data_IF_238374063371
#
_entry.id   IF_238374063371
#
_cell.length_a   1.000
_cell.length_b   1.000
_cell.length_c   1.000
_cell.angle_alpha   90.00
_cell.angle_beta   90.00
_cell.angle_gamma   90.00
#
_symmetry.space_group_name_H-M   'P 1'
#
loop_
_entity.id
_entity.type
_entity.pdbx_description
1 polymer ?
#
# COMPACT_ATOMS: atom_id res chain seq x y z
N UNK A 1 48.55 -12.81 -68.65
CA UNK A 1 49.51 -13.94 -68.76
C UNK A 1 50.27 -13.80 -67.68
N UNK A 2 49.47 -14.87 -66.42
CA UNK A 2 50.58 -15.36 -65.33
C UNK A 2 50.44 -13.53 -64.04
N UNK A 3 49.88 -13.77 -62.91
CA UNK A 3 50.49 -14.45 -61.77
C UNK A 3 52.18 -14.05 -61.24
N UNK A 4 51.95 -13.89 -60.07
CA UNK A 4 51.05 -13.42 -58.89
C UNK A 4 51.89 -13.17 -57.58
N UNK A 5 51.37 -12.80 -56.53
CA UNK A 5 51.64 -13.20 -54.86
C UNK A 5 52.80 -12.60 -54.03
N UNK A 6 52.58 -11.42 -53.40
CA UNK A 6 53.55 -10.76 -52.06
C UNK A 6 54.76 -10.23 -52.34
N UNK A 7 54.84 -9.14 -51.10
CA UNK A 7 54.55 -9.22 -50.11
C UNK A 7 54.80 -7.21 -49.51
N UNK A 8 54.07 -6.76 -48.22
CA UNK A 8 54.38 -6.22 -47.47
C UNK A 8 54.74 -4.69 -47.39
N UNK A 9 54.14 -3.83 -46.69
CA UNK A 9 54.28 -2.45 -46.02
C UNK A 9 55.43 -1.28 -46.84
N UNK A 10 54.66 0.28 -47.06
CA UNK A 10 53.86 0.73 -45.48
C UNK A 10 53.86 2.62 -45.48
N UNK A 11 52.99 2.62 -44.75
CA UNK A 11 52.32 4.31 -44.75
C UNK A 11 51.55 5.01 -46.17
N UNK A 12 50.91 5.88 -46.03
CA UNK A 12 50.42 7.18 -44.69
C UNK A 12 50.90 8.25 -44.48
N UNK A 13 49.87 9.57 -44.51
CA UNK A 13 49.10 10.28 -44.27
C UNK A 13 48.79 11.22 -45.23
N UNK A 14 47.86 12.05 -44.87
CA UNK A 14 46.54 12.00 -44.33
C UNK A 14 45.48 13.73 -44.57
N UNK A 15 44.50 13.74 -43.92
CA UNK A 15 43.64 14.79 -44.31
C UNK A 15 42.99 15.61 -44.90
N UNK A 16 42.15 16.84 -45.14
CA UNK A 16 40.94 17.13 -43.85
C UNK A 16 39.57 17.23 -45.11
N UNK A 17 38.35 17.46 -43.94
CA UNK A 17 36.82 17.73 -43.74
C UNK A 17 36.22 18.92 -44.90
N UNK A 18 35.34 18.76 -45.12
CA UNK A 18 34.29 19.02 -44.51
C UNK A 18 32.59 18.62 -44.61
N UNK A 19 31.53 19.31 -44.10
CA UNK A 19 30.34 19.04 -43.92
C UNK A 19 29.16 17.57 -43.98
N UNK A 20 28.28 17.93 -43.73
CA UNK A 20 27.20 16.59 -43.30
C UNK A 20 25.88 16.79 -43.59
N UNK A 21 25.07 15.69 -43.63
CA UNK A 21 23.08 16.25 -44.17
C UNK A 21 22.69 15.67 -43.21
N UNK A 22 20.90 15.28 -43.06
CA UNK A 22 19.89 15.87 -42.01
C UNK A 22 19.40 14.99 -41.38
N UNK A 23 18.56 16.03 -40.34
CA UNK A 23 18.38 14.61 -39.07
C UNK A 23 17.28 14.05 -39.62
N UNK A 24 16.76 12.69 -38.43
CA UNK A 24 15.62 11.99 -38.69
C UNK A 24 14.46 12.50 -37.58
N UNK A 25 13.38 11.71 -37.89
CA UNK A 25 12.66 12.73 -36.61
C UNK A 25 12.28 11.92 -35.44
N UNK A 26 11.41 12.12 -34.46
CA UNK A 26 11.26 11.94 -33.26
C UNK A 26 10.22 11.19 -33.11
N UNK A 27 10.21 10.10 -32.62
CA UNK A 27 8.79 9.86 -31.98
C UNK A 27 7.99 10.55 -30.76
N UNK A 28 6.69 10.16 -30.67
CA UNK A 28 5.63 11.18 -30.11
C UNK A 28 6.11 10.83 -28.59
N UNK A 29 6.01 11.56 -27.25
CA UNK A 29 5.90 11.20 -26.23
C UNK A 29 4.41 10.85 -25.77
N UNK A 30 3.50 9.61 -26.06
CA UNK A 30 2.48 9.42 -25.02
C UNK A 30 2.47 9.57 -23.72
N UNK A 31 1.73 10.47 -23.22
CA UNK A 31 1.39 10.86 -22.10
C UNK A 31 0.41 9.71 -21.34
N UNK A 32 1.08 9.37 -20.11
CA UNK A 32 0.07 8.55 -19.23
C UNK A 32 -0.67 9.02 -18.77
N UNK A 33 -2.38 8.34 -18.43
CA UNK A 33 -3.52 8.47 -18.25
C UNK A 33 -3.31 8.72 -17.07
N UNK A 34 -3.22 9.43 -15.88
CA UNK A 34 -3.48 9.96 -14.28
C UNK A 34 -4.98 10.01 -14.52
N UNK A 35 -5.88 9.89 -13.28
CA UNK A 35 -7.18 10.58 -13.50
C UNK A 35 -6.70 12.10 -12.92
N UNK A 36 -7.62 12.69 -14.13
CA UNK A 36 -8.01 13.70 -14.17
C UNK A 36 -8.84 14.80 -13.23
N UNK A 37 -9.17 14.60 -12.35
CA UNK A 37 -10.32 15.07 -12.06
C UNK A 37 -10.76 16.92 -11.06
N UNK A 38 -10.94 17.50 -11.10
CA UNK A 38 -11.36 18.86 -11.39
C UNK A 38 -10.34 19.78 -11.20
N UNK A 39 -10.38 20.89 -12.20
CA UNK A 39 -9.42 22.05 -11.94
C UNK A 39 -10.14 23.49 -11.92
N UNK A 40 -10.83 24.03 -10.92
CA UNK A 40 -11.22 25.31 -10.70
C UNK A 40 -10.32 26.51 -11.03
N UNK A 41 -10.80 28.04 -11.23
CA UNK A 41 -9.80 29.18 -11.95
C UNK A 41 -8.95 29.62 -10.66
N UNK A 42 -8.15 30.03 -11.84
CA UNK A 42 -6.59 31.15 -11.57
C UNK A 42 -6.46 31.83 -10.30
N UNK A 43 -5.51 31.60 -9.87
CA UNK A 43 -4.18 32.86 -9.51
C UNK A 43 -2.59 32.42 -10.20
N UNK A 44 -2.16 34.10 -10.17
CA UNK A 44 -1.11 34.15 -10.43
C UNK A 44 0.43 33.50 -10.70
N UNK A 45 1.03 33.73 -11.84
CA UNK A 45 2.36 33.10 -11.62
C UNK A 45 3.02 33.55 -10.67
N UNK A 46 4.20 31.89 -10.46
CA UNK A 46 5.35 31.98 -9.41
C UNK A 46 6.32 31.42 -10.51
N UNK A 47 7.68 31.99 -10.41
CA UNK A 47 8.49 31.10 -11.22
C UNK A 47 9.57 31.09 -10.08
N UNK A 48 9.92 29.08 -9.55
CA UNK A 48 11.31 29.39 -8.62
C UNK A 48 12.60 29.83 -9.25
N UNK A 49 12.90 30.38 -8.45
CA UNK A 49 14.53 31.08 -8.36
C UNK A 49 15.31 29.62 -7.51
N UNK A 50 16.45 29.65 -8.24
CA UNK A 50 17.12 28.51 -7.35
C UNK A 50 17.99 29.35 -6.01
N UNK A 51 17.77 28.50 -4.71
CA UNK A 51 18.42 28.92 -3.71
C UNK A 51 19.88 28.37 -3.12
N UNK A 52 21.25 28.54 -3.48
CA UNK A 52 21.79 27.69 -2.42
C UNK A 52 21.81 28.38 -1.42
N UNK A 53 21.78 27.51 -0.13
CA UNK A 53 22.14 28.13 1.15
C UNK A 53 24.16 27.98 1.46
N UNK A 54 24.40 29.04 1.63
CA UNK A 54 25.72 28.48 2.16
C UNK A 54 26.00 28.69 4.10
N UNK A 55 26.65 28.01 4.43
CA UNK A 55 26.72 28.02 6.12
C UNK A 55 27.62 29.23 6.35
N UNK A 56 27.04 30.05 7.68
CA UNK A 56 28.01 31.35 7.68
C UNK A 56 26.77 31.52 9.49
N UNK A 57 27.64 31.22 10.63
CA UNK A 57 27.13 32.03 12.06
C UNK A 57 27.31 32.86 12.73
N UNK A 58 26.43 33.58 13.39
CA UNK A 58 27.10 34.18 14.34
C UNK A 58 26.19 35.23 15.84
N UNK A 59 26.47 35.32 16.50
CA UNK A 59 25.98 35.85 17.82
C UNK A 59 24.98 36.85 18.10
N UNK A 60 24.25 36.56 19.44
CA UNK A 60 23.79 37.33 19.68
C UNK A 60 24.03 38.89 20.66
N UNK A 61 23.75 39.87 20.74
CA UNK A 61 23.87 40.32 21.91
C UNK A 61 22.85 40.20 22.89
N UNK A 62 22.52 40.45 24.36
CA UNK A 62 21.44 40.90 25.22
C UNK A 62 21.48 42.49 25.40
N UNK A 63 20.02 43.16 26.18
CA UNK A 63 19.81 44.10 27.47
C UNK A 63 18.59 43.50 27.78
N UNK A 64 18.37 43.64 28.72
CA UNK A 64 17.26 43.89 29.72
C UNK A 64 16.69 44.83 30.56
N UNK A 65 15.22 44.84 30.84
CA UNK A 65 15.34 46.07 31.86
C UNK A 65 13.93 45.42 32.75
N UNK A 66 13.69 45.61 33.91
CA UNK A 66 12.36 45.28 34.71
C UNK A 66 12.27 45.76 35.68
N UNK A 67 11.09 46.23 36.33
CA UNK A 67 10.53 46.73 37.11
C UNK A 67 9.10 47.85 36.45
N UNK A 68 7.61 47.94 37.38
CA UNK A 68 7.74 47.68 38.79
C UNK A 68 6.36 47.89 39.19
N UNK A 69 6.05 47.36 40.37
CA UNK A 69 4.55 47.10 40.92
C UNK A 69 3.59 48.83 41.02
N UNK A 70 2.20 48.57 41.49
CA UNK A 70 1.28 47.84 41.54
C UNK A 70 -0.29 48.61 42.58
N UNK A 71 -1.29 48.30 42.88
CA UNK A 71 -2.01 48.59 43.48
C UNK A 71 -3.71 49.09 42.19
N UNK A 72 -4.71 48.36 42.36
CA UNK A 72 -5.99 48.79 43.49
C UNK A 72 -6.20 50.39 43.81
N UNK A 73 -7.15 50.72 43.71
CA UNK A 73 -8.74 50.59 44.02
C UNK A 73 -9.91 50.83 43.79
N UNK A 74 -11.13 50.53 43.62
CA UNK A 74 -11.98 49.84 44.77
C UNK A 74 -13.27 49.84 44.73
N UNK A 75 -14.30 48.98 45.43
CA UNK A 75 -15.39 48.95 46.08
C UNK A 75 -16.61 49.13 45.27
N UNK A 76 -18.10 48.19 45.40
CA UNK A 76 -18.58 48.03 46.46
C UNK A 76 -20.08 47.32 45.65
N UNK A 77 -20.31 46.01 45.89
CA UNK A 77 -21.15 45.74 47.38
C UNK A 77 -21.62 44.00 47.28
N UNK A 78 -21.52 43.53 48.53
CA UNK A 78 -22.75 42.97 49.03
C UNK A 78 -24.27 41.94 48.10
N UNK A 79 -24.75 40.67 48.37
CA UNK A 79 -24.88 40.20 49.44
C UNK A 79 -25.48 38.92 49.11
N UNK A 80 -25.31 37.16 49.10
CA UNK A 80 -25.90 36.53 50.44
C UNK A 80 -25.29 35.06 50.37
N UNK A 81 -25.59 34.44 51.11
CA UNK A 81 -24.58 33.42 52.07
C UNK A 81 -25.52 32.22 51.73
N UNK A 82 -24.71 31.06 51.31
CA UNK A 82 -24.73 30.17 52.21
C UNK A 82 -23.24 29.22 52.15
N UNK A 83 -22.80 28.49 53.54
CA UNK A 83 -21.19 27.37 53.61
C UNK A 83 -21.35 26.75 54.84
N UNK A 84 -21.25 25.48 54.25
CA UNK A 84 -20.20 24.30 55.47
C UNK A 84 -19.38 23.66 54.61
N UNK A 85 -18.21 24.50 54.91
CA UNK A 85 -16.73 23.13 55.47
C UNK A 85 -16.71 21.90 54.78
N UNK A 86 -15.62 21.89 53.94
CA UNK A 86 -13.71 21.34 54.72
C UNK A 86 -13.64 20.36 54.67
N UNK A 87 -13.21 19.60 53.46
CA UNK A 87 -12.25 19.03 53.86
C UNK A 87 -11.01 18.55 52.59
N UNK A 88 -9.59 18.05 53.01
CA UNK A 88 -8.80 17.77 51.86
C UNK A 88 -7.84 16.76 52.59
N UNK A 89 -6.89 16.10 52.14
CA UNK A 89 -7.15 15.35 50.96
C UNK A 89 -6.50 13.68 51.36
N UNK A 90 -6.71 12.73 50.34
CA UNK A 90 -4.91 12.41 49.96
C UNK A 90 -4.87 12.26 48.17
N UNK A 91 -3.54 11.62 48.35
CA UNK A 91 -3.23 11.41 47.25
C UNK A 91 -2.85 9.50 47.41
N UNK A 92 -3.19 8.47 46.17
CA UNK A 92 -2.49 7.98 45.26
C UNK A 92 -2.83 7.05 44.51
N UNK A 93 -2.10 6.32 43.95
CA UNK A 93 -1.61 5.81 42.32
C UNK A 93 -2.72 4.12 42.66
N UNK A 94 -3.65 4.33 41.39
CA UNK A 94 -4.23 2.81 41.43
C UNK A 94 -4.20 2.62 39.71
N UNK A 95 -3.79 0.96 39.12
CA UNK A 95 -3.42 0.68 38.06
C UNK A 95 -4.74 0.03 37.79
N UNK A 96 -4.80 0.22 36.41
CA UNK A 96 -6.42 -0.79 36.22
C UNK A 96 -5.50 -1.66 35.25
N UNK A 97 -6.23 -3.16 35.70
CA UNK A 97 -5.05 -4.33 35.21
C UNK A 97 -6.81 -4.49 34.54
N UNK A 98 -6.28 -5.83 32.98
CA UNK A 98 -7.02 -6.20 32.36
C UNK A 98 -8.07 -7.61 32.60
N UNK A 99 -9.38 -7.00 32.07
CA UNK A 99 -10.05 -8.13 32.57
C UNK A 99 -10.12 -9.55 31.97
N UNK A 100 -9.62 -10.35 32.32
CA UNK A 100 -9.51 -11.88 31.62
C UNK A 100 -10.01 -12.59 32.13
N UNK A 101 -11.82 -13.13 31.61
CA UNK A 101 -12.53 -14.14 32.04
C UNK A 101 -12.38 -15.60 31.63
N UNK A 102 -10.91 -16.31 32.28
CA UNK A 102 -10.87 -17.39 31.86
C UNK A 102 -11.99 -18.47 32.49
N UNK A 103 -12.89 -19.36 31.78
CA UNK A 103 -13.40 -20.38 31.96
C UNK A 103 -12.29 -21.72 31.63
N UNK A 104 -12.43 -22.36 32.66
CA UNK A 104 -11.96 -24.10 32.72
C UNK A 104 -12.96 -24.75 33.16
N UNK A 105 -12.96 -26.25 32.49
CA UNK A 105 -13.75 -27.17 33.18
C UNK A 105 -13.11 -28.60 32.59
N UNK A 106 -13.01 -29.56 33.11
CA UNK A 106 -12.10 -30.93 33.22
C UNK A 106 -12.65 -31.97 32.06
N UNK A 107 -12.38 -32.36 31.63
CA UNK A 107 -13.06 -34.29 31.43
C UNK A 107 -12.06 -35.06 30.23
N UNK A 108 -12.02 -35.74 30.44
CA UNK A 108 -11.75 -37.31 29.74
C UNK A 108 -10.86 -37.05 28.70
N UNK A 109 -9.50 -37.81 28.63
CA UNK A 109 -8.84 -38.19 27.85
C UNK A 109 -9.50 -39.50 27.36
N UNK A 110 -9.18 -39.96 26.00
CA UNK A 110 -9.53 -40.94 25.49
C UNK A 110 -8.48 -41.06 23.51
N UNK A 111 -7.48 -41.06 23.78
CA UNK A 111 -6.97 -41.32 22.52
C UNK A 111 -6.32 -42.81 22.21
N UNK A 112 -6.54 -42.66 21.51
CA UNK A 112 -6.57 -44.22 20.66
C UNK A 112 -5.21 -44.67 19.90
N UNK A 113 -4.47 -45.33 20.02
CA UNK A 113 -3.31 -45.25 19.26
C UNK A 113 -3.82 -46.14 17.82
N UNK A 114 -3.40 -45.94 16.94
CA UNK A 114 -3.54 -46.56 15.62
C UNK A 114 -2.04 -46.04 15.08
N UNK A 115 -1.18 -47.47 14.51
CA UNK A 115 0.19 -47.06 14.27
C UNK A 115 0.19 -46.61 12.27
N UNK A 116 1.11 -46.00 11.91
CA UNK A 116 1.40 -45.35 10.50
C UNK A 116 1.76 -46.56 9.51
N UNK A 117 0.98 -46.41 8.13
CA UNK A 117 1.53 -46.82 6.83
C UNK A 117 0.71 -45.80 5.77
N UNK A 118 1.65 -45.37 4.92
CA UNK A 118 1.86 -45.03 3.68
C UNK A 118 0.31 -44.34 3.09
N UNK A 119 0.72 -43.10 2.81
CA UNK A 119 0.44 -42.26 1.51
C UNK A 119 1.13 -41.03 1.35
N UNK A 120 1.39 -40.76 0.26
CA UNK A 120 1.93 -39.57 -0.05
C UNK A 120 1.20 -38.71 -1.04
N UNK A 121 0.28 -37.57 -0.47
CA UNK A 121 -0.67 -37.26 -1.29
C UNK A 121 -0.58 -36.36 -2.53
N UNK A 122 -1.16 -36.81 -3.60
CA UNK A 122 -0.84 -35.53 -5.09
C UNK A 122 -1.40 -34.62 -4.83
N UNK A 123 -2.05 -34.24 -3.95
CA UNK A 123 -3.23 -33.02 -4.20
C UNK A 123 -2.56 -31.62 -4.22
N UNK A 124 -1.10 -31.61 -3.52
CA UNK A 124 -0.14 -30.15 -3.71
C UNK A 124 -0.23 -29.71 -5.47
N UNK A 125 0.17 -31.36 -6.07
CA UNK A 125 0.30 -31.16 -7.79
C UNK A 125 -0.77 -30.36 -8.29
N UNK A 126 -2.10 -30.85 -7.62
CA UNK A 126 -3.12 -30.33 -8.65
C UNK A 126 -3.46 -28.81 -8.46
N UNK A 127 -3.40 -28.22 -7.05
CA UNK A 127 -4.25 -26.98 -6.90
C UNK A 127 -3.17 -25.59 -7.44
N UNK A 128 -1.74 -26.01 -7.72
CA UNK A 128 -1.13 -25.20 -7.92
C UNK A 128 -1.32 -24.90 -9.76
N UNK A 129 -1.87 -25.69 -10.26
CA UNK A 129 -2.32 -26.00 -11.53
C UNK A 129 -3.11 -24.84 -12.09
N UNK A 130 -4.72 -24.81 -11.16
CA UNK A 130 -5.08 -24.02 -11.35
C UNK A 130 -5.40 -22.83 -10.98
N UNK A 131 -4.79 -22.13 -10.13
CA UNK A 131 -4.23 -20.69 -9.74
C UNK A 131 -3.35 -20.30 -11.51
N UNK A 132 -2.71 -20.51 -11.92
CA UNK A 132 -1.88 -20.22 -12.83
C UNK A 132 -2.87 -20.18 -14.32
N UNK A 133 -3.48 -21.17 -14.62
CA UNK A 133 -4.83 -21.19 -15.61
C UNK A 133 -5.90 -20.30 -15.55
N UNK A 134 -6.49 -19.89 -14.07
CA UNK A 134 -6.91 -19.22 -13.75
C UNK A 134 -6.74 -17.84 -13.96
N UNK A 135 -5.89 -17.06 -13.74
CA UNK A 135 -5.05 -16.07 -13.89
C UNK A 135 -4.58 -16.05 -15.09
N UNK A 136 -4.47 -16.35 -16.08
CA UNK A 136 -4.62 -16.29 -17.73
C UNK A 136 -5.56 -16.36 -18.12
N UNK A 137 -6.66 -17.15 -17.54
CA UNK A 137 -8.09 -17.92 -18.63
C UNK A 137 -8.97 -16.84 -17.90
N UNK A 138 -9.20 -16.26 -16.82
CA UNK A 138 -10.37 -15.77 -16.33
C UNK A 138 -9.50 -14.17 -16.04
N UNK A 139 -8.69 -14.02 -15.28
CA UNK A 139 -8.32 -12.43 -14.84
C UNK A 139 -7.40 -12.13 -16.18
N UNK A 140 -7.26 -12.78 -17.41
CA UNK A 140 -6.42 -12.33 -18.94
C UNK A 140 -5.54 -11.55 -18.26
N UNK A 141 -4.68 -12.56 -18.36
CA UNK A 141 -2.93 -11.42 -17.78
C UNK A 141 -2.19 -12.72 -17.80
N UNK A 142 -0.90 -12.46 -17.77
CA UNK A 142 0.31 -13.23 -17.13
C UNK A 142 0.28 -13.99 -16.22
N UNK A 143 0.56 -14.90 -15.40
CA UNK A 143 0.96 -15.47 -14.40
C UNK A 143 1.94 -15.15 -13.84
N UNK A 144 2.14 -14.76 -12.62
CA UNK A 144 3.29 -14.10 -12.22
C UNK A 144 4.63 -15.27 -12.19
N UNK A 145 5.62 -14.63 -12.09
CA UNK A 145 6.68 -15.41 -11.94
C UNK A 145 6.75 -15.85 -10.47
N UNK A 146 7.07 -17.17 -10.33
CA UNK A 146 7.23 -17.84 -8.63
C UNK A 146 6.09 -18.30 -8.57
N UNK A 147 4.64 -18.20 -8.69
CA UNK A 147 2.90 -18.17 -8.62
C UNK A 147 3.10 -19.52 -7.34
N UNK A 148 3.38 -20.58 -8.32
CA UNK A 148 3.47 -21.92 -7.97
C UNK A 148 4.49 -21.94 -6.77
N UNK A 149 5.59 -21.49 -6.57
CA UNK A 149 6.59 -20.89 -5.54
C UNK A 149 5.88 -20.58 -4.43
N UNK A 150 5.15 -19.89 -4.58
CA UNK A 150 4.48 -18.93 -3.38
C UNK A 150 3.44 -19.65 -3.05
N UNK A 151 2.39 -20.57 -3.93
CA UNK A 151 1.61 -21.33 -3.26
C UNK A 151 2.26 -22.49 -2.15
N UNK A 152 3.61 -23.30 -2.94
CA UNK A 152 4.15 -23.73 -1.48
C UNK A 152 4.30 -23.30 -0.40
N UNK A 153 5.35 -22.24 -0.79
CA UNK A 153 5.73 -21.44 0.52
C UNK A 153 4.47 -20.87 1.54
N UNK A 154 3.36 -20.80 1.15
CA UNK A 154 2.34 -20.34 2.12
C UNK A 154 1.51 -22.05 2.82
N UNK A 155 1.96 -22.79 2.29
CA UNK A 155 1.37 -24.40 2.91
C UNK A 155 2.36 -23.95 3.45
N UNK A 156 3.37 -24.88 3.79
CA UNK A 156 4.42 -24.71 4.09
C UNK A 156 4.66 -24.11 5.44
N UNK A 157 3.96 -22.44 5.73
CA UNK A 157 3.68 -21.73 6.62
C UNK A 157 2.56 -22.17 7.18
N UNK A 158 2.00 -22.81 6.84
CA UNK A 158 0.43 -23.75 7.60
C UNK A 158 -0.63 -23.01 6.93
N UNK A 159 -0.80 -22.00 6.01
CA UNK A 159 -1.44 -21.56 5.60
C UNK A 159 -2.38 -22.18 4.27
N UNK A 160 -4.08 -22.59 4.63
CA UNK A 160 -4.91 -23.01 3.56
C UNK A 160 -4.65 -22.93 2.48
N UNK A 161 -4.25 -23.58 1.43
CA UNK A 161 -4.31 -22.81 -0.45
C UNK A 161 -5.78 -22.88 -0.44
N UNK A 162 -6.40 -21.64 -0.99
CA UNK A 162 -7.92 -21.27 -1.24
C UNK A 162 -7.71 -21.51 -2.71
N UNK A 163 -9.40 -22.14 -3.27
CA UNK A 163 -9.83 -21.82 -4.55
C UNK A 163 -9.64 -19.99 -5.34
N UNK A 164 -8.86 -20.24 -6.47
CA UNK A 164 -8.98 -18.48 -7.15
C UNK A 164 -10.31 -18.71 -7.93
N UNK A 165 -11.28 -19.21 -7.32
CA UNK A 165 -13.08 -19.04 -8.34
C UNK A 165 -13.70 -18.64 -6.43
N UNK A 166 -13.38 -18.83 -5.86
CA UNK A 166 -13.67 -18.66 -4.25
C UNK A 166 -13.61 -17.26 -3.83
N UNK A 167 -14.02 -16.05 -4.87
CA UNK A 167 -14.30 -14.58 -5.17
C UNK A 167 -15.74 -14.16 -3.92
N UNK A 168 -16.37 -14.92 -3.46
CA UNK A 168 -17.99 -14.41 -2.83
C UNK A 168 -17.40 -14.04 -1.93
N UNK A 169 -18.40 -12.56 -1.42
CA UNK A 169 -18.08 -11.97 -0.43
C UNK A 169 -16.26 -10.76 -0.53
N UNK A 170 -15.58 -11.03 -1.17
CA UNK A 170 -14.75 -10.37 -1.38
C UNK A 170 -14.64 -9.80 -2.27
N UNK A 171 -13.50 -8.46 -2.26
CA UNK A 171 -13.61 -7.11 -3.52
C UNK A 171 -13.20 -7.85 -4.65
N UNK A 172 -14.35 -7.56 -5.99
CA UNK A 172 -14.09 -8.44 -6.60
C UNK A 172 -12.72 -8.53 -7.68
N UNK A 173 -11.88 -7.34 -7.74
CA UNK A 173 -10.74 -7.48 -7.74
C UNK A 173 -9.33 -8.26 -7.67
N UNK A 174 -9.48 -9.02 -6.70
CA UNK A 174 -8.13 -10.33 -6.18
C UNK A 174 -8.62 -11.43 -6.79
N UNK A 175 -7.57 -12.34 -6.68
CA UNK A 175 -7.36 -13.55 -6.79
C UNK A 175 -7.02 -14.22 -5.53
N UNK A 176 -8.17 -14.68 -4.62
CA UNK A 176 -7.45 -15.74 -3.38
C UNK A 176 -6.19 -16.52 -3.48
N UNK A 177 -5.39 -16.47 -2.55
CA UNK A 177 -4.22 -17.44 -2.97
C UNK A 177 -4.41 -18.84 -1.36
N UNK A 178 -4.23 -17.89 -0.17
CA UNK A 178 -4.30 -18.85 1.11
C UNK A 178 -5.17 -17.97 2.12
N UNK A 179 -5.75 -19.17 3.11
CA UNK A 179 -6.04 -18.42 4.04
C UNK A 179 -5.11 -18.70 5.37
N UNK A 180 -4.82 -17.37 6.67
CA UNK A 180 -3.34 -17.85 7.50
C UNK A 180 -4.57 -18.57 8.86
N UNK A 181 -3.87 -19.17 9.30
CA UNK A 181 -4.64 -19.52 10.42
C UNK A 181 -4.96 -18.57 11.62
N UNK A 182 -5.01 -17.56 11.33
CA UNK A 182 -5.96 -16.22 12.01
C UNK A 182 -6.78 -15.52 11.18
N UNK A 183 -7.10 -16.00 9.91
CA UNK A 183 -8.47 -15.83 9.14
C UNK A 183 -8.13 -14.67 8.37
N UNK A 184 -6.81 -13.96 7.94
CA UNK A 184 -6.27 -13.35 7.29
C UNK A 184 -6.15 -13.98 5.57
N UNK A 185 -7.15 -13.60 4.67
CA UNK A 185 -7.04 -13.89 3.15
C UNK A 185 -5.43 -12.96 2.42
N UNK A 186 -4.50 -14.34 2.04
CA UNK A 186 -3.58 -13.48 1.41
C UNK A 186 -3.85 -13.99 -0.11
N UNK A 187 -3.90 -12.77 -1.04
CA UNK A 187 -4.01 -12.55 -2.56
C UNK A 187 -3.46 -12.40 -3.13
N UNK A 188 -3.48 -12.48 -4.65
CA UNK A 188 -3.04 -11.42 -6.18
C UNK A 188 -4.17 -10.22 -6.27
N UNK A 189 -3.32 -9.17 -6.50
CA UNK A 189 -4.57 -7.97 -6.81
C UNK A 189 -4.57 -7.88 -8.19
N UNK A 190 -5.72 -8.16 -8.92
CA UNK A 190 -5.80 -7.70 -10.32
C UNK A 190 -5.83 -6.61 -10.24
N UNK A 191 -5.28 -5.24 -10.70
CA UNK A 191 -5.83 -3.86 -10.64
C UNK A 191 -6.47 -3.79 -12.14
N UNK A 192 -7.63 -3.20 -12.03
CA UNK A 192 -8.79 -3.37 -13.05
C UNK A 192 -8.02 -2.81 -14.33
N UNK A 193 -7.42 -1.64 -14.43
CA UNK A 193 -6.50 -0.49 -15.54
C UNK A 193 -5.27 -0.52 -14.83
N UNK A 194 -4.72 -1.81 -14.86
CA UNK A 194 -3.40 -1.99 -14.84
C UNK A 194 -2.55 -1.02 -15.77
N UNK A 195 -1.27 -0.19 -15.19
CA UNK A 195 -0.74 0.22 -16.04
C UNK A 195 0.08 -0.73 -17.20
N UNK A 196 0.77 -0.43 -17.78
CA UNK A 196 1.79 -1.46 -18.80
C UNK A 196 3.00 -1.66 -18.12
N UNK A 197 3.34 -2.91 -17.97
CA UNK A 197 4.28 -3.45 -16.83
C UNK A 197 3.95 -3.23 -15.45
N UNK A 198 2.78 -2.89 -14.75
CA UNK A 198 3.01 -3.59 -13.71
C UNK A 198 2.20 -4.74 -13.37
N UNK A 199 3.25 -5.79 -12.70
CA UNK A 199 3.30 -6.91 -11.97
C UNK A 199 1.81 -6.98 -11.15
N UNK A 200 1.27 -8.09 -10.83
CA UNK A 200 0.01 -8.13 -10.11
C UNK A 200 0.62 -8.00 -8.34
N UNK A 201 0.53 -7.26 -7.44
CA UNK A 201 0.82 -7.19 -6.28
C UNK A 201 0.19 -8.60 -5.29
N UNK A 202 1.10 -8.69 -4.68
CA UNK A 202 0.83 -9.46 -3.39
C UNK A 202 -0.25 -8.52 -2.47
N UNK A 203 -1.41 -9.14 -1.68
CA UNK A 203 -2.02 -8.49 -1.18
C UNK A 203 -2.73 -9.18 0.32
N UNK A 204 -3.56 -8.98 1.05
CA UNK A 204 -3.67 -9.39 2.23
C UNK A 204 -5.68 -8.64 2.24
N UNK A 205 -6.27 -9.64 2.16
CA UNK A 205 -7.62 -8.99 2.11
C UNK A 205 -7.94 -8.77 3.82
N UNK A 206 -8.56 -8.22 4.11
CA UNK A 206 -9.13 -7.18 5.61
C UNK A 206 -10.36 -7.00 5.81
N UNK A 207 -11.14 -6.75 6.72
CA UNK A 207 -12.21 -6.18 6.87
C UNK A 207 -12.23 -4.50 6.44
N UNK A 208 -10.91 -4.05 6.41
CA UNK A 208 -10.63 -2.37 6.19
C UNK A 208 -9.75 -2.51 4.71
N UNK A 209 -10.46 -3.17 3.69
CA UNK A 209 -9.54 -2.94 2.54
C UNK A 209 -8.57 -3.76 2.25
N UNK A 210 -7.57 -4.01 1.23
CA UNK A 210 -6.62 -4.38 1.18
C UNK A 210 -5.34 -4.00 2.00
N UNK A 211 -4.67 -4.74 1.83
CA UNK A 211 -3.00 -3.94 2.61
C UNK A 211 -1.93 -4.75 1.53
N UNK A 212 -1.26 -3.97 0.79
CA UNK A 212 -0.46 -4.36 0.04
C UNK A 212 0.87 -4.99 1.06
N UNK A 213 1.31 -6.20 0.94
CA UNK A 213 2.52 -7.26 1.28
C UNK A 213 3.46 -6.92 0.87
N UNK A 214 3.38 -6.81 -0.80
CA UNK A 214 4.19 -6.71 -1.71
C UNK A 214 4.04 -6.23 -3.32
N UNK A 215 4.61 -5.57 -4.05
CA UNK A 215 4.09 -5.37 -5.46
C UNK A 215 4.54 -6.69 -6.11
N UNK A 216 4.97 -7.42 -6.33
CA UNK A 216 4.77 -8.71 -6.90
C UNK A 216 5.69 -9.92 -6.05
N UNK A 217 5.16 -11.36 -6.41
CA UNK A 217 5.06 -12.49 -6.04
C UNK A 217 6.71 -12.81 -5.77
N UNK A 218 7.41 -12.21 -6.44
CA UNK A 218 8.94 -12.34 -6.31
C UNK A 218 9.78 -11.72 -4.79
N UNK A 219 8.82 -10.22 -4.81
CA UNK A 219 9.66 -9.48 -3.61
C UNK A 219 8.97 -10.23 -1.93
N UNK A 220 7.90 -10.72 -2.18
CA UNK A 220 7.01 -11.13 -1.11
C UNK A 220 7.65 -13.00 -0.85
N UNK A 221 8.08 -13.67 -1.98
CA UNK A 221 8.89 -14.86 -1.48
C UNK A 221 10.30 -14.46 -0.74
N UNK A 222 11.27 -13.44 -1.31
CA UNK A 222 12.59 -13.29 -1.07
C UNK A 222 12.00 -12.66 0.22
N UNK A 223 11.28 -11.85 0.72
CA UNK A 223 11.17 -11.56 1.82
C UNK A 223 10.78 -12.78 3.00
N UNK A 224 10.11 -13.38 2.61
CA UNK A 224 9.62 -14.30 3.18
C UNK A 224 10.53 -15.62 3.65
N UNK A 225 11.80 -15.50 2.37
CA UNK A 225 13.00 -16.30 2.72
C UNK A 225 14.21 -15.56 3.79
N UNK A 226 14.43 -14.14 3.62
CA UNK A 226 15.09 -13.30 5.12
C UNK A 226 14.29 -13.49 6.02
N UNK A 227 13.30 -13.59 6.07
CA UNK A 227 12.53 -13.59 7.56
C UNK A 227 12.75 -15.23 8.24
N UNK A 228 12.54 -16.22 7.21
CA UNK A 228 13.01 -17.81 7.28
C UNK A 228 14.40 -17.83 8.53
N UNK A 229 15.44 -17.05 7.48
CA UNK A 229 16.88 -17.21 7.43
C UNK A 229 17.30 -16.96 9.22
N UNK A 230 16.34 -15.74 9.29
CA UNK A 230 16.74 -14.91 10.93
C UNK A 230 15.98 -15.77 12.08
N UNK A 231 14.87 -16.86 12.07
CA UNK A 231 14.28 -17.81 12.07
C UNK A 231 14.24 -18.98 12.47
N UNK A 232 15.31 -19.49 13.07
CA UNK A 232 16.20 -20.96 12.98
C UNK A 232 15.08 -22.01 12.98
N UNK A 233 13.90 -21.95 13.80
CA UNK A 233 12.96 -22.65 14.38
C UNK A 233 11.88 -22.87 13.15
N UNK A 234 11.61 -22.20 12.00
CA UNK A 234 10.82 -22.26 10.93
C UNK A 234 11.12 -22.15 9.82
N UNK A 235 12.09 -22.82 9.05
CA UNK A 235 12.89 -22.41 8.00
C UNK A 235 13.19 -23.60 6.51
N UNK A 236 13.39 -24.62 7.62
CA UNK A 236 13.48 -25.57 6.66
C UNK A 236 12.52 -26.41 5.58
N UNK A 237 11.42 -26.21 6.09
CA UNK A 237 9.82 -26.50 5.72
C UNK A 237 9.71 -25.25 3.97
N UNK A 238 10.28 -24.42 4.11
CA UNK A 238 9.71 -23.00 3.70
C UNK A 238 11.24 -22.92 2.58
N UNK A 239 12.19 -23.46 2.79
CA UNK A 239 13.37 -23.69 1.86
C UNK A 239 13.16 -25.13 1.24
N UNK A 240 12.42 -25.78 1.48
CA UNK A 240 12.05 -26.98 0.72
C UNK A 240 10.86 -26.90 -0.45
N UNK A 241 10.08 -26.02 0.44
CA UNK A 241 8.83 -25.44 -0.56
C UNK A 241 9.21 -24.44 -1.78
N UNK A 242 10.04 -23.77 -1.58
CA UNK A 242 10.02 -22.59 -2.56
C UNK A 242 10.89 -23.42 -3.74
N UNK A 243 11.75 -24.24 -3.47
CA UNK A 243 12.57 -25.45 -4.51
C UNK A 243 13.79 -24.17 -4.88
N UNK A 244 14.22 -24.92 -6.65
CA UNK A 244 15.41 -24.03 -7.29
C UNK A 244 15.14 -22.95 -7.09
N UNK A 245 13.60 -22.41 -7.55
CA UNK A 245 13.22 -20.97 -7.59
C UNK A 245 14.14 -20.23 -5.80
N UNK A 246 13.91 -20.54 -5.33
CA UNK A 246 14.63 -19.98 -3.65
C UNK A 246 16.26 -19.62 -3.96
N UNK A 247 16.79 -20.56 -4.58
CA UNK A 247 18.63 -20.15 -4.76
C UNK A 247 18.73 -19.08 -5.88
N UNK A 248 18.01 -18.53 -6.43
CA UNK A 248 17.63 -17.76 -7.56
C UNK A 248 17.00 -16.27 -6.82
N UNK A 249 16.50 -16.22 -5.70
CA UNK A 249 16.05 -15.38 -4.77
C UNK A 249 16.45 -14.72 -3.53
N UNK A 250 17.49 -15.62 -2.77
CA UNK A 250 17.96 -15.60 -1.48
C UNK A 250 19.15 -16.46 -1.04
N UNK A 251 19.74 -15.99 -1.20
CA UNK A 251 21.09 -17.18 -0.26
C UNK A 251 20.91 -17.53 1.13
N UNK A 252 20.71 -18.39 1.50
CA UNK A 252 20.78 -18.71 3.04
C UNK A 252 21.96 -18.35 3.73
N UNK A 253 21.60 -17.39 4.59
CA UNK A 253 22.75 -16.95 5.43
C UNK A 253 23.41 -15.41 4.50
N UNK A 254 22.83 -14.52 3.54
CA UNK A 254 23.24 -13.57 3.14
C UNK A 254 22.27 -12.26 4.29
N UNK A 255 21.54 -12.32 4.83
CA UNK A 255 21.26 -11.39 5.72
C UNK A 255 22.47 -11.36 6.88
N UNK A 256 23.04 -12.04 7.49
CA UNK A 256 24.29 -12.48 7.79
C UNK A 256 25.52 -11.80 7.68
N UNK A 257 25.56 -12.16 6.72
CA UNK A 257 26.86 -11.95 5.35
C UNK A 257 26.88 -10.29 4.99
N UNK A 258 25.76 -9.94 5.19
CA UNK A 258 25.66 -8.21 4.70
C UNK A 258 25.97 -7.11 5.54
N UNK A 259 26.39 -7.84 6.90
CA UNK A 259 26.29 -6.84 7.92
C UNK A 259 25.47 -5.95 8.23
N UNK A 260 24.29 -5.69 7.48
CA UNK A 260 23.04 -4.75 7.49
C UNK A 260 22.68 -4.77 9.14
N UNK A 261 22.30 -3.54 9.49
CA UNK A 261 22.00 -3.62 11.30
C UNK A 261 20.74 -4.15 11.68
N UNK A 262 19.59 -4.17 10.62
CA UNK A 262 18.52 -5.30 11.17
C UNK A 262 17.97 -5.84 9.47
N UNK A 263 16.62 -6.42 9.82
CA UNK A 263 15.70 -6.62 8.49
C UNK A 263 15.47 -5.81 7.63
N UNK A 264 14.46 -5.04 8.21
CA UNK A 264 14.07 -3.77 7.80
C UNK A 264 15.39 -2.65 6.81
N UNK A 265 16.40 -3.04 7.25
CA UNK A 265 17.65 -2.29 6.26
C UNK A 265 17.90 -2.77 5.52
N UNK A 266 18.06 -4.46 5.59
CA UNK A 266 17.97 -5.51 4.55
C UNK A 266 17.19 -5.46 3.39
N UNK A 267 15.58 -5.65 4.11
CA UNK A 267 14.34 -5.37 3.26
C UNK A 267 14.51 -4.24 2.09
N UNK A 268 14.56 -3.06 3.02
CA UNK A 268 14.82 -1.89 1.71
C UNK A 268 15.75 -1.62 0.79
N UNK A 269 17.19 -2.40 1.39
CA UNK A 269 18.06 -2.36 0.58
C UNK A 269 18.70 -3.95 -0.93
N UNK A 270 18.42 -4.44 -0.02
CA UNK A 270 18.14 -5.88 -1.20
C UNK A 270 17.09 -6.39 -1.63
N UNK A 271 15.88 -6.14 -1.14
CA UNK A 271 14.67 -6.95 -1.53
C UNK A 271 13.55 -5.92 -2.36
N UNK A 272 13.50 -4.64 -1.78
CA UNK A 272 12.45 -3.85 -2.06
C UNK A 272 11.80 -3.07 -1.14
N UNK A 273 11.00 -1.89 -1.75
CA UNK A 273 9.98 -1.24 -0.71
C UNK A 273 9.09 -1.95 -0.27
N UNK A 274 8.53 -2.26 0.78
CA UNK A 274 7.52 -2.73 1.72
C UNK A 274 6.69 -1.74 2.53
N UNK A 275 5.02 -1.68 2.54
CA UNK A 275 4.55 -0.57 3.39
C UNK A 275 4.54 -1.03 4.82
N UNK A 276 4.36 -2.24 5.48
CA UNK A 276 4.56 -1.90 7.00
C UNK A 276 6.17 -1.60 7.35
N UNK A 277 7.25 -1.78 6.61
CA UNK A 277 8.86 -1.92 6.91
C UNK A 277 8.87 -0.30 6.94
N UNK A 278 8.32 0.40 5.95
CA UNK A 278 8.54 1.81 6.05
C UNK A 278 7.64 2.83 7.28
N UNK A 279 6.19 2.00 7.45
CA UNK A 279 5.71 2.50 8.92
C UNK A 279 6.32 1.62 9.57
N UNK A 280 6.89 0.70 9.78
CA UNK A 280 7.42 0.50 11.21
C UNK A 280 8.98 1.32 11.38
N UNK A 281 9.74 1.96 10.48
CA UNK A 281 10.92 2.54 10.37
C UNK A 281 10.13 4.35 10.70
N UNK A 282 9.23 4.80 10.07
CA UNK A 282 8.62 6.09 10.91
C UNK A 282 8.58 5.81 12.38
N UNK A 283 7.73 5.04 12.76
CA UNK A 283 7.46 5.14 13.92
C UNK A 283 8.35 4.78 14.95
N UNK A 284 9.70 3.90 14.40
CA UNK A 284 10.80 3.76 15.26
C UNK A 284 11.40 5.13 15.37
N UNK A 285 11.52 6.07 13.96
CA UNK A 285 12.39 7.59 14.47
C UNK A 285 11.42 8.36 15.26
N UNK A 286 10.58 8.25 14.99
CA UNK A 286 9.20 8.98 15.86
C UNK A 286 9.49 8.49 17.78
N UNK A 287 9.18 7.27 17.76
CA UNK A 287 9.64 6.64 19.11
C UNK A 287 10.91 7.26 19.90
N UNK A 288 11.79 7.57 19.02
CA UNK A 288 13.03 8.19 18.86
C UNK A 288 12.94 9.49 19.47
N UNK A 289 11.64 10.29 19.19
CA UNK A 289 11.68 11.71 19.20
C UNK A 289 12.43 12.47 17.81
N UNK A 290 12.91 11.50 16.81
CA UNK A 290 13.33 11.80 15.77
C UNK A 290 12.35 12.15 14.37
N UNK A 291 11.56 13.67 15.02
CA UNK A 291 10.51 14.16 14.21
C UNK A 291 10.39 14.27 12.89
N UNK A 292 12.39 14.63 12.74
CA UNK A 292 12.63 15.13 11.08
C UNK A 292 12.65 13.52 10.21
N UNK A 293 13.30 12.82 11.03
CA UNK A 293 13.27 11.85 9.88
C UNK A 293 12.18 10.88 10.18
N UNK A 294 11.11 10.96 11.22
CA UNK A 294 9.90 10.40 11.00
C UNK A 294 8.84 10.82 9.70
N UNK A 295 8.67 12.35 9.98
CA UNK A 295 8.09 12.96 8.43
C UNK A 295 8.99 12.88 7.21
N UNK A 296 10.32 12.81 6.98
CA UNK A 296 10.98 12.70 5.83
C UNK A 296 10.51 10.95 5.28
N UNK A 297 10.24 9.82 6.34
CA UNK A 297 10.21 8.96 6.14
C UNK A 297 8.76 8.23 5.13
N UNK A 298 8.04 9.08 6.02
CA UNK A 298 6.00 9.28 5.62
C UNK A 298 6.25 10.04 4.23
N UNK A 299 6.72 10.71 4.60
CA UNK A 299 7.11 12.09 2.79
C UNK A 299 7.23 10.95 1.80
N UNK A 300 8.50 10.34 1.97
CA UNK A 300 9.09 8.88 1.35
C UNK A 300 7.80 8.43 1.01
N UNK A 301 6.82 8.07 1.79
CA UNK A 301 6.16 7.05 1.78
C UNK A 301 4.99 7.01 0.60
N UNK A 302 4.32 8.61 0.88
CA UNK A 302 3.50 9.39 0.00
C UNK A 302 3.89 9.65 -1.64
N UNK A 303 4.77 9.13 -1.61
CA UNK A 303 5.64 9.38 -3.19
C UNK A 303 5.19 8.13 -3.90
N UNK A 304 5.34 8.07 -5.43
CA UNK A 304 4.85 7.11 -6.61
C UNK A 304 5.87 5.44 -6.20
N UNK A 305 5.77 5.40 -4.88
CA UNK A 305 6.00 4.17 -4.65
C UNK A 305 4.97 3.24 -4.68
N UNK A 306 4.05 3.39 -4.17
CA UNK A 306 2.66 2.57 -4.89
C UNK A 306 1.64 3.17 -5.30
N UNK A 307 1.68 3.26 -6.47
CA UNK A 307 0.69 4.14 -6.88
C UNK A 307 -1.01 3.37 -6.93
N UNK A 308 -1.66 4.08 -6.91
CA UNK A 308 -2.78 3.28 -6.09
C UNK A 308 -3.90 3.53 -5.40
N UNK A 309 -2.77 3.51 -4.12
CA UNK A 309 -2.70 3.11 -2.94
C UNK A 309 -3.00 4.09 -2.08
N UNK A 310 -3.51 4.62 -1.49
CA UNK A 310 -4.47 5.28 -0.39
C UNK A 310 -3.08 5.55 0.66
N UNK A 311 -3.61 4.39 1.74
CA UNK A 311 -2.60 3.91 2.62
C UNK A 311 -1.36 5.14 3.46
N UNK A 312 0.08 4.97 2.13
CA UNK A 312 0.46 6.21 2.46
C UNK A 312 0.17 6.83 2.51
N UNK A 313 -1.22 7.40 2.44
CA UNK A 313 -1.36 9.44 2.43
C UNK A 313 -1.89 8.91 3.97
N UNK A 314 -2.84 8.46 4.23
CA UNK A 314 -3.37 7.62 5.74
C UNK A 314 -2.33 7.71 6.32
N UNK A 315 -1.25 7.03 6.55
CA UNK A 315 -0.54 6.73 7.27
C UNK A 315 0.22 8.08 7.87
N UNK A 316 1.07 9.04 6.23
CA UNK A 316 1.51 10.01 6.41
C UNK A 316 1.06 11.45 7.47
N UNK A 317 -0.52 11.30 7.13
CA UNK A 317 -1.56 12.13 7.86
C UNK A 317 -1.72 11.96 9.22
N UNK A 318 -1.52 10.84 9.86
CA UNK A 318 -1.47 10.04 11.37
C UNK A 318 -0.15 10.97 11.82
N UNK A 319 0.85 10.31 10.75
CA UNK A 319 2.46 11.08 11.57
C UNK A 319 2.36 12.52 11.78
N UNK A 320 1.56 13.17 10.54
CA UNK A 320 1.69 15.06 10.79
C UNK A 320 0.62 15.49 11.87
N UNK A 321 -0.37 14.41 12.38
CA UNK A 321 -1.49 14.43 13.46
C UNK A 321 -0.49 14.59 14.89
N UNK A 322 0.31 13.21 14.70
CA UNK A 322 0.70 12.82 15.95
C UNK A 322 1.92 14.03 16.00
N UNK A 323 2.39 14.53 15.22
CA UNK A 323 3.49 15.94 15.69
C UNK A 323 2.92 17.43 15.38
N UNK A 324 1.87 17.20 15.45
CA UNK A 324 0.97 18.70 16.17
C UNK A 324 0.82 19.57 14.24
N UNK A 325 1.11 18.92 13.22
CA UNK A 325 1.16 19.67 12.01
C UNK A 325 -0.43 19.28 11.17
N UNK A 326 -1.20 19.31 11.84
CA UNK A 326 -2.57 19.28 11.91
C UNK A 326 -3.67 20.04 9.81
N UNK A 327 -2.79 21.03 9.70
CA UNK A 327 -3.42 21.34 8.34
C UNK A 327 -2.67 20.19 7.54
N UNK A 328 -1.52 20.21 7.62
CA UNK A 328 -0.38 19.07 6.31
C UNK A 328 -1.44 17.84 6.87
N UNK A 329 -1.65 17.32 8.07
CA UNK A 329 -2.32 16.29 7.70
C UNK A 329 -3.65 15.91 7.58
N UNK A 330 -4.87 17.27 7.38
CA UNK A 330 -5.44 17.11 6.78
C UNK A 330 -5.40 17.04 5.24
N UNK A 331 -4.85 17.34 4.85
CA UNK A 331 -4.41 17.68 3.05
C UNK A 331 -3.58 16.80 3.00
N UNK A 332 -3.01 15.62 3.78
CA UNK A 332 -2.79 14.46 3.29
C UNK A 332 -3.84 13.09 3.44
N UNK A 333 -4.77 13.89 4.16
CA UNK A 333 -5.95 12.25 4.10
C UNK A 333 -6.78 13.02 3.10
N UNK A 334 -6.79 14.09 2.55
CA UNK A 334 -7.96 14.69 1.48
C UNK A 334 -7.12 13.59 0.30
N UNK A 335 -5.74 13.20 0.38
CA UNK A 335 -5.55 13.26 -1.27
C UNK A 335 -5.33 11.27 -0.54
N UNK A 336 -5.63 10.71 0.39
CA UNK A 336 -5.69 9.75 0.86
C UNK A 336 -7.72 9.25 0.00
N UNK A 337 -8.10 10.14 0.20
CA UNK A 337 -9.71 10.07 -0.27
C UNK A 337 -9.91 9.99 -1.77
N UNK A 338 -8.89 10.22 -2.20
CA UNK A 338 -9.27 10.56 -3.91
C UNK A 338 -8.31 9.42 -4.15
N UNK A 339 -7.59 8.18 -3.65
CA UNK A 339 -7.31 6.83 -3.89
C UNK A 339 -9.03 6.07 -4.04
N UNK A 340 -8.91 5.07 -4.01
CA UNK A 340 -9.94 4.03 -4.43
C UNK A 340 -10.11 3.80 -2.65
N UNK A 341 -11.48 3.87 -1.88
CA UNK A 341 -11.16 3.90 -0.43
C UNK A 341 -10.80 2.30 0.42
N UNK A 342 -11.23 1.07 -0.26
CA UNK A 342 -10.75 0.04 -0.01
C UNK A 342 -9.39 -0.29 -0.16
N UNK A 343 -8.08 0.91 -0.30
CA UNK A 343 -6.80 1.02 -0.19
C UNK A 343 -6.24 1.70 0.97
N UNK A 344 -7.27 2.59 1.70
CA UNK A 344 -6.65 3.03 3.07
C UNK A 344 -6.21 2.66 3.57
N UNK A 345 -6.60 0.95 4.48
CA UNK A 345 -5.77 0.37 4.95
C UNK A 345 -6.35 0.86 6.73
N UNK A 346 -7.42 1.52 6.44
CA UNK A 346 -8.29 2.20 7.83
C UNK A 346 -9.39 2.30 7.26
N UNK A 347 -10.79 2.15 8.21
CA UNK A 347 -12.12 2.53 7.49
C UNK A 347 -12.37 4.00 6.75
N UNK A 348 -12.87 4.35 6.06
CA UNK A 348 -13.51 5.39 5.52
C UNK A 348 -13.45 6.51 6.48
N UNK A 349 -14.54 6.13 7.27
CA UNK A 349 -14.75 7.49 8.54
C UNK A 349 -13.27 7.91 9.27
N UNK A 350 -12.49 7.31 9.73
CA UNK A 350 -11.32 6.98 10.26
C UNK A 350 -10.43 8.04 9.05
N UNK A 351 -10.34 8.00 7.76
CA UNK A 351 -9.55 8.92 6.85
C UNK A 351 -10.85 10.12 6.67
N UNK A 352 -11.73 10.26 6.94
CA UNK A 352 -12.89 11.47 6.34
C UNK A 352 -12.40 12.28 7.77
N UNK A 353 -12.54 11.79 9.01
CA UNK A 353 -11.89 12.54 10.35
C UNK A 353 -10.51 13.50 10.58
N UNK A 354 -9.60 12.58 9.83
CA UNK A 354 -8.70 13.40 9.33
C UNK A 354 -8.15 13.69 8.46
N UNK A 355 -9.45 14.10 7.23
CA UNK A 355 -9.36 14.78 6.05
C UNK A 355 -10.18 16.32 6.93
N UNK A 356 -11.13 16.28 7.91
CA UNK A 356 -12.17 17.15 8.17
C UNK A 356 -13.10 17.44 7.30
N UNK A 357 -13.56 15.91 7.51
CA UNK A 357 -15.28 15.90 6.02
C UNK A 357 -15.61 15.16 7.20
N UNK A 358 -16.69 15.06 6.95
CA UNK A 358 -18.05 14.18 7.55
C UNK A 358 -18.53 12.92 6.03
N UNK A 359 -19.90 13.03 6.00
CA UNK A 359 -20.77 12.17 5.02
C UNK A 359 -20.52 12.43 3.65
N UNK A 360 -20.18 13.53 3.83
CA UNK A 360 -20.43 14.63 2.36
C UNK A 360 -19.60 14.08 0.95
N UNK A 361 -18.79 13.10 0.76
CA UNK A 361 -18.05 12.61 -0.10
C UNK A 361 -19.16 11.53 -0.33
N UNK A 362 -19.70 10.39 1.04
CA UNK A 362 -20.25 9.29 0.15
C UNK A 362 -21.86 9.89 -0.01
N UNK A 363 -22.48 11.18 0.08
CA UNK A 363 -23.86 11.45 -0.47
C UNK A 363 -23.08 12.09 -2.30
N UNK A 364 -22.21 12.56 -2.07
CA UNK A 364 -22.05 13.26 -3.46
C UNK A 364 -21.34 11.86 -4.33
N UNK A 365 -21.07 10.91 -3.62
CA UNK A 365 -20.93 9.43 -4.55
C UNK A 365 -22.35 8.83 -4.91
N UNK A 366 -23.00 8.58 -3.99
CA UNK A 366 -24.29 8.62 -4.28
C UNK A 366 -25.01 9.75 -5.13
N UNK A 367 -24.68 10.42 -5.38
CA UNK A 367 -25.29 11.43 -6.80
C UNK A 367 -24.57 11.57 -7.78
N UNK A 368 -23.13 10.66 -7.58
CA UNK A 368 -22.66 10.31 -9.14
C UNK A 368 -22.90 9.41 -9.69
N UNK A 369 -23.53 8.28 -8.82
CA UNK A 369 -24.07 7.05 -9.71
C UNK A 369 -25.86 6.83 -10.28
N UNK A 370 -25.78 8.26 -10.00
CA UNK A 370 -27.41 8.25 -10.37
C UNK A 370 -27.28 8.59 -12.23
N UNK A 371 -28.17 8.54 -12.83
CA UNK A 371 -28.50 9.36 -14.61
C UNK A 371 -28.60 10.57 -14.51
N UNK A 372 -28.93 11.30 -13.32
CA UNK A 372 -28.56 12.80 -13.37
C UNK A 372 -26.89 13.06 -13.01
N UNK A 373 -26.20 12.62 -12.46
CA UNK A 373 -25.06 12.40 -12.11
C UNK A 373 -24.16 11.96 -13.38
N UNK A 374 -24.49 11.51 -13.96
CA UNK A 374 -23.72 10.68 -15.17
C UNK A 374 -24.12 11.70 -16.16
N UNK A 375 -25.32 11.95 -16.34
CA UNK A 375 -25.72 13.15 -17.92
C UNK A 375 -25.31 14.34 -17.09
N UNK A 376 -24.95 14.85 -15.73
CA UNK A 376 -24.05 16.51 -15.76
C UNK A 376 -22.76 16.10 -16.14
N UNK A 377 -21.55 15.17 -15.79
CA UNK A 377 -20.49 14.69 -16.23
C UNK A 377 -20.38 14.44 -17.98
N UNK A 378 -21.40 13.91 -18.20
CA UNK A 378 -21.48 14.15 -20.25
C UNK A 378 -21.53 15.53 -20.11
N UNK A 379 -22.18 16.43 -19.88
CA UNK A 379 -22.46 17.37 -20.08
C UNK A 379 -21.43 18.70 -20.12
N UNK A 380 -20.44 18.22 -19.09
CA UNK A 380 -19.09 18.51 -19.22
C UNK A 380 -17.89 18.28 -19.66
N UNK A 381 -18.66 17.29 -20.74
CA UNK A 381 -17.48 16.84 -21.59
C UNK A 381 -16.70 15.69 -21.02
N UNK A 382 -16.73 14.94 -20.11
CA UNK A 382 -16.11 13.62 -19.98
C UNK A 382 -16.49 12.71 -21.27
N UNK A 383 -15.87 11.57 -21.09
CA UNK A 383 -16.03 10.33 -22.26
C UNK A 383 -17.15 9.38 -21.77
N UNK A 384 -17.68 9.02 -22.41
CA UNK A 384 -18.74 8.01 -22.26
C UNK A 384 -18.40 6.74 -21.09
N UNK A 385 -16.88 6.36 -21.77
CA UNK A 385 -16.37 5.09 -21.36
C UNK A 385 -15.75 5.91 -19.95
N UNK A 386 -15.22 7.16 -19.72
CA UNK A 386 -14.92 7.46 -18.61
C UNK A 386 -16.14 7.46 -17.29
N UNK A 387 -17.16 7.88 -17.65
CA UNK A 387 -18.30 7.51 -17.04
C UNK A 387 -18.83 6.55 -16.46
N UNK A 388 -18.92 5.47 -17.10
CA UNK A 388 -18.81 4.05 -16.81
C UNK A 388 -17.82 3.74 -15.99
N UNK A 389 -16.64 4.04 -15.91
CA UNK A 389 -15.38 3.70 -15.06
C UNK A 389 -15.42 4.33 -13.90
N UNK A 390 -15.98 5.47 -13.80
CA UNK A 390 -16.12 6.07 -12.39
C UNK A 390 -16.99 5.34 -12.16
N UNK A 391 -18.18 5.81 -12.36
CA UNK A 391 -19.50 4.86 -12.07
C UNK A 391 -18.75 3.27 -11.22
N UNK A 392 -18.00 2.23 -11.96
CA UNK A 392 -17.06 1.42 -11.32
C UNK A 392 -16.81 1.36 -10.11
N UNK A 393 -15.73 2.77 -10.24
CA UNK A 393 -15.03 2.97 -9.00
C UNK A 393 -15.82 3.56 -7.99
N UNK A 394 -16.51 4.25 -8.15
CA UNK A 394 -18.04 4.72 -7.08
C UNK A 394 -18.56 3.26 -6.27
N UNK A 395 -18.66 2.76 -7.40
CA UNK A 395 -19.88 1.15 -6.47
C UNK A 395 -18.64 0.75 -6.05
N UNK A 396 -17.25 0.23 -6.39
CA UNK A 396 -16.04 -0.29 -5.60
C UNK A 396 -15.79 0.74 -4.03
N UNK A 397 -16.10 1.75 -4.23
CA UNK A 397 -16.20 2.60 -2.51
C UNK A 397 -17.45 2.46 -1.82
N UNK A 398 -18.33 2.91 -2.28
CA UNK A 398 -19.80 2.83 -1.65
C UNK A 398 -19.54 1.10 -0.94
N UNK A 399 -19.47 -0.02 -2.57
CA UNK A 399 -19.50 -1.49 -1.71
C UNK A 399 -18.24 -1.68 -0.33
N UNK A 400 -17.24 -1.00 -0.02
CA UNK A 400 -16.49 -0.79 0.96
C UNK A 400 -16.83 -0.41 2.02
N UNK A 401 -17.50 0.57 2.29
CA UNK A 401 -18.42 1.68 3.23
C UNK A 401 -19.46 0.38 3.65
N UNK A 402 -20.36 -0.24 2.86
CA UNK A 402 -21.54 -0.80 3.14
C UNK A 402 -21.07 -2.15 3.79
N UNK A 403 -20.36 -2.37 3.13
CA UNK A 403 -19.66 -3.88 3.39
C UNK A 403 -19.65 -4.86 2.60
N UNK A 404 -20.59 -4.72 2.03
CA UNK A 404 -20.99 -5.74 0.44
C UNK A 404 -21.03 -5.63 -0.76
N UNK A 405 -19.49 -6.68 -0.78
CA UNK A 405 -19.64 -7.37 -2.21
C UNK A 405 -20.13 -7.63 -3.50
N UNK A 406 -21.04 -8.37 -2.94
CA UNK A 406 -21.67 -9.24 -3.41
C UNK A 406 -23.00 -8.63 -4.43
N UNK A 407 -23.31 -7.86 -3.49
CA UNK A 407 -24.46 -7.37 -4.42
C UNK A 407 -24.35 -6.06 -5.67
N UNK A 408 -23.24 -5.50 -5.62
CA UNK A 408 -22.38 -5.14 -6.61
C UNK A 408 -21.57 -5.23 -7.52
N UNK A 409 -21.40 -6.29 -7.50
CA UNK A 409 -20.46 -7.17 -8.81
C UNK A 409 -21.27 -7.73 -10.04
N UNK A 410 -22.21 -7.27 -9.96
CA UNK A 410 -22.83 -7.25 -11.59
C UNK A 410 -22.68 -5.80 -12.41
N UNK A 411 -22.95 -5.07 -11.48
CA UNK A 411 -23.25 -3.97 -12.08
C UNK A 411 -21.30 -3.41 -12.31
N UNK A 412 -21.13 -3.56 -11.42
CA UNK A 412 -20.03 -3.17 -11.75
C UNK A 412 -19.04 -4.18 -13.06
N UNK A 413 -18.94 -5.20 -13.37
CA UNK A 413 -18.71 -6.28 -14.31
C UNK A 413 -19.60 -5.42 -15.76
N UNK A 414 -21.01 -5.08 -15.57
CA UNK A 414 -21.25 -4.37 -16.86
C UNK A 414 -20.65 -3.08 -16.98
N UNK A 415 -20.37 -1.74 -16.21
CA UNK A 415 -19.11 -0.61 -16.36
C UNK A 415 -18.10 -1.10 -16.86
N UNK A 416 -17.66 -1.89 -16.67
CA UNK A 416 -16.19 -2.41 -17.10
C UNK A 416 -16.74 -3.02 -18.98
N UNK A 417 -17.83 -3.86 -19.12
CA UNK A 417 -18.24 -4.00 -20.37
C UNK A 417 -18.51 -2.98 -20.95
N UNK A 418 -19.48 -2.09 -20.79
CA UNK A 418 -19.55 -0.73 -21.23
C UNK A 418 -18.48 -0.02 -22.15
N UNK A 419 -17.12 0.25 -20.90
CA UNK A 419 -16.10 0.69 -21.27
C UNK A 419 -15.01 -0.49 -21.91
N UNK A 420 -15.68 -1.39 -22.43
CA UNK A 420 -14.98 -1.82 -23.81
C UNK A 420 -13.97 -2.72 -23.37
N UNK A 421 -13.71 -3.59 -21.47
CA UNK A 421 -13.09 -3.73 -20.94
C UNK A 421 -13.84 -5.53 -21.09
N UNK A 422 -13.95 -6.04 -21.84
CA UNK A 422 -14.66 -7.54 -21.71
C UNK A 422 -14.10 -8.32 -20.99
N UNK A 423 -12.63 -8.49 -20.87
CA UNK A 423 -11.66 -9.42 -20.03
C UNK A 423 -11.71 -9.37 -18.89
N UNK A 424 -12.09 -7.55 -18.15
CA UNK A 424 -12.12 -7.37 -16.64
C UNK A 424 -13.88 -7.82 -16.25
N UNK A 425 -14.47 -7.48 -17.57
CA UNK A 425 -16.11 -7.74 -17.01
C UNK A 425 -15.98 -9.49 -16.37
N UNK A 426 -15.63 -10.15 -17.19
CA UNK A 426 -15.55 -11.65 -17.04
C UNK A 426 -15.01 -11.85 -15.84
N UNK A 427 -13.73 -11.32 -15.60
CA UNK A 427 -13.15 -11.56 -14.07
C UNK A 427 -13.68 -11.13 -13.10
N UNK A 428 -14.57 -9.86 -13.22
CA UNK A 428 -14.89 -9.39 -12.10
C UNK A 428 -16.34 -10.06 -11.99
N UNK A 429 -17.23 -10.43 -13.05
CA UNK A 429 -18.71 -11.45 -13.20
C UNK A 429 -18.28 -12.85 -12.42
N UNK A 430 -16.77 -13.30 -12.25
CA UNK A 430 -16.42 -14.76 -12.43
C UNK A 430 -17.11 -15.52 -10.73
N UNK A 431 -17.91 -15.98 -10.81
CA UNK A 431 -18.58 -17.07 -9.78
C UNK A 431 -18.21 -18.63 -9.80
N UNK A 432 -18.21 -19.19 -8.44
CA UNK A 432 -17.30 -20.57 -8.45
C UNK A 432 -18.93 -21.15 -7.78
#
# INVERSE_FOLDING_TARGET
MWCGGERSSRASRGASRPHAPPAYGQPSPCHGLYLGLLAGPSVAHWRPRRAVLCVVSLRSPHTACDRQAAAQSGEVAAVHHHRIERMRPPVSRGAFASVLLGRRALGASLVAARCASSAASPAAAVTASDHASFVKEIAATDPPEYLNSLLNVLQARGEMIVSPGAKRGLIPVVVPLSESPAGNLTSLLRWPTAPTGMEMPVVEVRNHGLWLLAKNVKQYIHRILVEADINANAGDDVWAAVGEAGENLYTKGDFKESQLANLDVYLLKKVGLFPDVIERKTLHHLGKGDNVSALITGEFYTRDQFPGFGRPFVFNAEILKRVGRTSEAKDSARVALKSPWWTLGCSYEEAAELAGWEDEQIEFIREKITEEGKREDLKKGKAPEQVVLDEAAFLMDLAYVDGNWDDVVDRIAECYREAGLDDIAKFIAYRE
#
